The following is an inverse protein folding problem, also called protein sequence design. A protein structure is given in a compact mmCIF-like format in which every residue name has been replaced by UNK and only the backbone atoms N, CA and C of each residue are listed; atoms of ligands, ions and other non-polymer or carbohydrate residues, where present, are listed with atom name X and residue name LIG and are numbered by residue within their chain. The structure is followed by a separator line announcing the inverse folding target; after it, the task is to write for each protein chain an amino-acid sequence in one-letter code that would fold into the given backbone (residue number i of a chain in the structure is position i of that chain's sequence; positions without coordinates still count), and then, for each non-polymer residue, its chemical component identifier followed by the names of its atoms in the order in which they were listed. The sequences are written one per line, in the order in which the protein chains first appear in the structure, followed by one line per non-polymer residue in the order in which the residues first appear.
data_IF_493418624173
#
_entry.id   IF_493418624173
#
_cell.length_a   1.000
_cell.length_b   1.000
_cell.length_c   1.000
_cell.angle_alpha   90.00
_cell.angle_beta   90.00
_cell.angle_gamma   90.00
#
_symmetry.space_group_name_H-M   'P 1'
#
loop_
_entity.id
_entity.type
_entity.pdbx_description
1 polymer ?
#
# COMPACT_ATOMS: atom_id res chain seq x y z
N UNK A 1 1.18 -51.25 -32.13
CA UNK A 1 0.91 -50.67 -30.76
C UNK A 1 1.53 -49.65 -30.34
N UNK A 2 1.00 -48.38 -30.64
CA UNK A 2 2.23 -46.77 -30.25
C UNK A 2 1.85 -46.82 -28.76
N UNK A 3 3.04 -47.08 -28.05
CA UNK A 3 3.03 -46.28 -26.81
C UNK A 3 2.46 -44.72 -26.67
N UNK A 4 1.83 -44.20 -26.46
CA UNK A 4 1.47 -42.72 -25.79
C UNK A 4 1.88 -42.06 -24.09
N UNK A 5 3.08 -41.38 -24.62
CA UNK A 5 3.48 -40.46 -23.87
C UNK A 5 2.73 -39.73 -23.35
N UNK A 6 2.71 -40.02 -21.50
CA UNK A 6 1.81 -39.36 -21.20
C UNK A 6 2.41 -37.64 -20.33
N UNK A 7 2.87 -36.44 -21.50
CA UNK A 7 2.61 -35.57 -21.01
C UNK A 7 2.77 -35.03 -19.93
N UNK A 8 3.02 -34.90 -18.62
CA UNK A 8 2.39 -34.40 -17.65
C UNK A 8 3.20 -33.23 -17.47
N UNK A 9 2.00 -32.40 -18.07
CA UNK A 9 1.88 -30.36 -17.83
C UNK A 9 1.73 -30.09 -16.51
N UNK A 10 2.77 -29.58 -15.48
CA UNK A 10 2.70 -29.17 -14.51
C UNK A 10 2.47 -28.08 -14.39
N UNK A 11 1.47 -27.57 -14.99
CA UNK A 11 0.78 -26.37 -14.97
C UNK A 11 1.17 -25.42 -13.35
N UNK A 12 2.06 -24.76 -12.53
CA UNK A 12 1.89 -23.85 -11.73
C UNK A 12 1.36 -22.61 -12.12
N UNK A 13 -0.07 -22.58 -12.19
CA UNK A 13 -0.12 -20.91 -12.50
C UNK A 13 -0.67 -20.47 -11.12
N UNK A 14 0.68 -19.50 -10.79
CA UNK A 14 0.51 -18.56 -9.64
C UNK A 14 -0.42 -17.63 -10.03
N UNK A 15 -1.72 -17.92 -9.93
CA UNK A 15 -3.13 -16.70 -10.12
C UNK A 15 -2.61 -15.42 -9.45
N UNK A 16 -2.13 -14.85 -9.95
CA UNK A 16 -1.56 -13.69 -9.62
C UNK A 16 -3.18 -12.72 -8.91
N UNK A 17 -3.66 -13.22 -7.91
CA UNK A 17 -5.02 -11.91 -7.09
C UNK A 17 -4.46 -10.54 -7.55
N UNK A 18 -5.06 -9.86 -8.17
CA UNK A 18 -4.91 -8.33 -8.21
C UNK A 18 -6.23 -7.76 -7.57
N UNK A 19 -5.98 -7.00 -6.23
CA UNK A 19 -6.38 -6.72 -5.04
C UNK A 19 -6.80 -5.35 -5.52
N UNK A 20 -8.24 -4.92 -6.34
CA UNK A 20 -8.48 -3.59 -6.49
C UNK A 20 -9.17 -2.74 -5.41
N UNK A 21 -8.68 -1.87 -4.83
CA UNK A 21 -9.14 -1.18 -3.71
C UNK A 21 -9.78 0.73 -5.01
N UNK A 22 -10.97 1.12 -4.36
CA UNK A 22 -11.45 2.24 -4.67
C UNK A 22 -11.41 3.53 -3.49
N UNK A 23 -11.02 4.81 -3.74
CA UNK A 23 -11.27 5.87 -2.72
C UNK A 23 -11.81 6.74 -3.51
N UNK A 24 -12.85 7.68 -3.33
CA UNK A 24 -13.65 9.19 -3.63
C UNK A 24 -12.84 9.65 -2.56
N UNK A 25 -12.91 11.14 -3.25
CA UNK A 25 -12.56 12.83 -2.19
C UNK A 25 -13.23 13.47 -3.12
N UNK A 26 -14.99 14.02 -2.55
CA UNK A 26 -15.10 15.26 -3.03
C UNK A 26 -14.33 16.56 -3.40
N UNK A 27 -13.93 16.83 -3.88
CA UNK A 27 -13.14 18.08 -4.48
C UNK A 27 -11.47 17.77 -4.04
N UNK A 28 -11.18 16.49 -4.62
CA UNK A 28 -9.41 15.71 -4.02
C UNK A 28 -8.57 17.01 -4.19
N UNK A 29 -8.27 17.71 -3.03
CA UNK A 29 -7.15 18.62 -2.95
C UNK A 29 -5.93 18.11 -2.91
N UNK A 30 -4.97 18.61 -3.50
CA UNK A 30 -3.38 17.93 -3.39
C UNK A 30 -2.73 17.67 -2.12
N UNK A 31 -2.99 18.18 -1.12
CA UNK A 31 -3.01 17.93 0.15
C UNK A 31 -3.85 17.27 1.20
N UNK A 32 -5.02 16.76 0.58
CA UNK A 32 -5.84 15.47 1.21
C UNK A 32 -5.10 14.40 1.61
N UNK A 33 -5.72 13.75 3.20
CA UNK A 33 -4.91 12.89 3.51
C UNK A 33 -6.27 11.83 3.17
N UNK A 34 -5.37 10.61 2.53
CA UNK A 34 -6.48 9.67 2.43
C UNK A 34 -6.38 8.74 3.33
N UNK A 35 -7.04 8.07 3.91
CA UNK A 35 -7.28 7.30 4.92
C UNK A 35 -7.96 5.58 4.57
N UNK A 36 -7.03 4.56 4.66
CA UNK A 36 -7.45 3.48 4.45
C UNK A 36 -7.61 2.64 5.56
N UNK A 37 -8.87 2.19 5.71
CA UNK A 37 -8.99 1.35 7.23
C UNK A 37 -8.52 -0.04 6.91
N UNK A 38 -8.13 -0.98 7.98
CA UNK A 38 -7.33 -2.08 8.03
C UNK A 38 -8.57 -3.23 7.59
N UNK A 39 -9.85 -2.40 7.94
CA UNK A 39 -11.06 -3.86 7.62
C UNK A 39 -11.26 -3.83 5.68
N UNK A 40 -10.30 -2.66 5.20
CA UNK A 40 -10.49 -2.95 3.81
C UNK A 40 -9.46 -3.91 2.86
N UNK A 41 -8.03 -3.89 3.93
CA UNK A 41 -7.14 -4.68 3.37
C UNK A 41 -6.66 -6.14 3.97
N UNK A 42 -7.56 -6.26 5.37
CA UNK A 42 -7.16 -7.71 5.79
C UNK A 42 -8.33 -8.14 5.35
N UNK A 43 -9.34 -8.09 4.64
CA UNK A 43 -10.42 -8.54 3.97
C UNK A 43 -9.41 -9.66 2.42
N UNK A 44 -7.82 -9.57 2.41
CA UNK A 44 -7.81 -9.78 1.32
C UNK A 44 -5.79 -10.30 1.64
N UNK A 45 -5.60 -10.63 2.86
CA UNK A 45 -4.46 -11.18 3.82
C UNK A 45 -3.46 -10.02 4.16
N UNK A 46 -4.05 -8.71 4.76
CA UNK A 46 -3.00 -8.21 5.76
C UNK A 46 -3.33 -8.71 6.80
N UNK A 47 -3.95 -9.71 7.45
CA UNK A 47 -4.44 -10.03 8.76
C UNK A 47 -3.09 -10.42 9.14
N UNK A 48 -2.85 -9.44 10.99
CA UNK A 48 -1.58 -10.09 11.37
C UNK A 48 -0.30 -9.48 10.70
N UNK A 49 -0.37 -8.48 9.83
CA UNK A 49 1.25 -8.16 9.31
C UNK A 49 1.97 -6.97 10.15
N UNK A 50 3.05 -7.37 10.47
CA UNK A 50 3.88 -6.34 11.30
C UNK A 50 3.86 -5.11 10.10
N UNK A 51 3.88 -4.09 11.38
CA UNK A 51 3.07 -2.80 10.66
C UNK A 51 4.40 -2.10 10.16
N UNK A 52 6.39 -2.58 10.30
CA UNK A 52 7.53 -2.74 10.04
C UNK A 52 7.67 -3.31 8.51
N UNK A 53 6.61 -4.32 8.08
CA UNK A 53 6.88 -4.80 7.00
C UNK A 53 5.73 -4.55 5.87
N UNK A 54 4.90 -3.00 5.91
CA UNK A 54 4.10 -2.46 5.04
C UNK A 54 4.64 -1.07 4.34
N UNK A 55 5.11 -1.27 3.09
CA UNK A 55 5.68 -0.24 2.52
C UNK A 55 4.40 0.30 1.23
N UNK A 56 4.49 1.89 1.37
CA UNK A 56 3.44 2.40 0.23
C UNK A 56 4.27 3.09 -1.17
N UNK A 57 3.78 2.93 -2.42
CA UNK A 57 4.31 2.94 -3.49
C UNK A 57 3.75 4.08 -4.14
N UNK A 58 4.31 4.75 -5.15
CA UNK A 58 3.90 5.24 -6.47
C UNK A 58 4.54 4.60 -7.32
N UNK A 59 4.07 4.55 -8.58
CA UNK A 59 4.64 4.20 -10.16
C UNK A 59 5.13 5.55 -10.99
N UNK A 60 5.76 5.85 -11.44
CA UNK A 60 5.86 6.70 -12.49
C UNK A 60 5.96 5.62 -13.57
N UNK A 61 5.15 5.96 -14.60
CA UNK A 61 5.26 5.41 -15.88
C UNK A 61 6.14 5.57 -16.90
N UNK A 62 6.52 7.55 -17.02
CA UNK A 62 7.43 7.55 -17.76
C UNK A 62 8.44 7.26 -17.52
N UNK A 63 8.98 6.91 -16.05
CA UNK A 63 10.64 6.58 -16.22
C UNK A 63 10.64 4.97 -15.58
N UNK A 64 9.35 4.09 -15.62
CA UNK A 64 9.43 3.10 -15.37
C UNK A 64 10.08 2.89 -13.94
N UNK A 65 9.75 3.60 -13.11
CA UNK A 65 10.29 3.74 -11.47
C UNK A 65 9.35 3.38 -10.48
N UNK A 66 9.61 3.12 -9.35
CA UNK A 66 8.87 2.77 -8.25
C UNK A 66 9.23 3.67 -7.47
N UNK A 67 8.35 4.95 -6.38
CA UNK A 67 9.38 5.39 -5.70
C UNK A 67 8.47 5.28 -4.04
N UNK A 68 8.82 5.33 -3.01
CA UNK A 68 7.96 5.14 -2.08
C UNK A 68 7.40 6.27 -1.61
N UNK A 69 6.43 6.68 -1.52
CA UNK A 69 5.54 7.83 -0.83
C UNK A 69 5.55 7.92 0.76
N UNK A 70 5.30 9.15 1.25
CA UNK A 70 4.99 9.43 2.84
C UNK A 70 4.05 8.56 3.19
N UNK A 71 4.00 7.65 4.61
CA UNK A 71 2.76 6.76 4.74
C UNK A 71 2.77 7.00 6.52
N UNK A 72 1.66 7.18 6.99
CA UNK A 72 1.53 7.12 8.39
C UNK A 72 0.80 5.23 8.75
N UNK A 73 0.95 4.93 10.32
CA UNK A 73 0.00 3.62 10.41
C UNK A 73 -0.66 4.29 11.38
N UNK A 74 -1.63 4.13 11.78
CA UNK A 74 -2.20 4.57 13.08
C UNK A 74 -2.96 3.24 13.47
N UNK A 75 -2.31 2.79 14.72
CA UNK A 75 -2.47 1.88 15.78
C UNK A 75 -3.73 2.32 16.53
N UNK A 76 -4.83 1.97 16.39
CA UNK A 76 -6.00 2.36 17.48
C UNK A 76 -6.26 1.03 18.47
N UNK A 77 -6.77 2.17 19.65
CA UNK A 77 -6.95 0.86 20.72
C UNK A 77 -8.33 0.07 20.32
N UNK A 78 -8.05 -1.53 20.48
CA UNK A 78 -9.45 -2.35 20.06
C UNK A 78 -10.34 -2.18 21.31
N UNK A 79 -10.02 -1.34 22.40
CA UNK A 79 -10.92 -1.04 23.78
C UNK A 79 -11.89 0.07 23.33
N UNK A 80 -11.23 0.93 22.60
CA UNK A 80 -11.64 2.13 22.31
C UNK A 80 -11.51 2.81 21.03
N UNK A 81 -12.61 2.52 20.28
CA UNK A 81 -12.97 3.43 19.05
C UNK A 81 -12.53 4.97 18.94
N UNK A 82 -11.78 4.84 17.80
CA UNK A 82 -10.82 6.72 17.80
C UNK A 82 -10.02 6.99 18.80
N UNK A 83 -9.19 6.13 19.96
CA UNK A 83 -8.29 6.26 20.61
C UNK A 83 -7.16 5.87 20.12
N UNK A 84 -5.96 6.56 19.93
CA UNK A 84 -4.57 6.74 19.06
C UNK A 84 -3.64 6.48 20.14
N UNK A 85 -4.12 6.74 21.40
CA UNK A 85 -2.82 6.15 22.11
C UNK A 85 -2.86 4.87 23.13
N UNK A 86 -3.32 4.64 22.86
CA UNK A 86 -3.72 2.45 23.33
C UNK A 86 -2.38 1.89 23.07
N UNK A 87 -2.64 1.00 23.73
CA UNK A 87 -1.46 -0.40 23.25
C UNK A 87 -1.05 -0.59 21.91
N UNK A 88 0.48 -0.24 21.27
CA UNK A 88 0.44 -0.78 20.33
C UNK A 88 1.12 -1.70 20.08
N UNK A 89 0.85 -2.86 19.20
CA UNK A 89 0.96 -4.48 19.28
C UNK A 89 2.26 -4.46 18.00
N UNK A 90 2.23 -3.18 17.31
CA UNK A 90 3.06 -3.74 16.51
C UNK A 90 2.38 -4.30 14.49
N UNK A 91 1.17 -4.39 15.15
CA UNK A 91 0.35 -5.87 13.86
C UNK A 91 -0.72 -4.50 13.30
N UNK A 92 -0.54 -4.67 11.79
CA UNK A 92 -1.93 -4.47 11.19
C UNK A 92 -3.02 -4.99 10.90
N UNK A 93 -4.34 -4.81 11.31
CA UNK A 93 -5.25 -5.29 11.38
C UNK A 93 -6.45 -4.62 11.74
N UNK A 94 -8.03 -4.81 11.84
CA UNK A 94 -8.88 -4.62 11.00
C UNK A 94 -9.07 -2.70 11.55
N UNK A 95 -9.09 -2.46 12.85
CA UNK A 95 -9.00 -1.07 13.26
C UNK A 95 -8.52 0.25 12.62
N UNK A 96 -7.03 -0.73 12.34
CA UNK A 96 -5.94 -0.01 12.11
C UNK A 96 -5.64 1.06 10.71
N UNK A 97 -5.62 2.09 10.66
CA UNK A 97 -5.74 3.24 9.22
C UNK A 97 -4.16 3.32 8.76
N UNK A 98 -4.03 3.33 7.68
CA UNK A 98 -3.09 3.54 6.62
C UNK A 98 -2.99 4.70 5.64
N UNK A 99 -2.35 5.45 6.07
CA UNK A 99 -2.86 6.91 5.88
C UNK A 99 -1.92 7.60 4.87
N UNK A 100 -2.41 8.31 3.67
CA UNK A 100 -1.00 9.03 3.27
C UNK A 100 -1.50 10.42 1.86
N UNK A 101 -1.02 11.08 1.44
CA UNK A 101 -1.75 12.30 0.84
C UNK A 101 -1.58 11.97 -0.81
N UNK A 102 -3.12 12.36 -1.14
CA UNK A 102 -3.31 12.40 -2.64
C UNK A 102 -2.27 12.69 -3.91
N UNK A 103 -1.62 13.41 -3.61
CA UNK A 103 -0.58 14.53 -4.42
C UNK A 103 0.33 13.64 -4.19
N UNK A 104 0.95 12.68 -3.47
CA UNK A 104 1.86 11.46 -3.88
C UNK A 104 1.81 10.30 -4.75
N UNK A 105 0.11 10.37 -4.86
CA UNK A 105 0.23 8.92 -5.73
C UNK A 105 0.33 9.07 -7.26
N UNK A 106 0.90 8.22 -7.82
CA UNK A 106 1.42 7.93 -8.93
C UNK A 106 0.12 7.57 -10.16
N UNK A 107 1.16 7.05 -11.54
CA UNK A 107 0.21 6.57 -12.86
C UNK A 107 0.02 4.71 -12.12
N UNK A 108 -0.62 4.69 -13.23
CA UNK A 108 -1.27 2.97 -13.71
C UNK A 108 -0.19 2.02 -13.75
N UNK A 109 0.22 0.98 -13.15
CA UNK A 109 0.82 0.36 -12.94
C UNK A 109 0.64 -0.99 -13.72
N UNK A 110 1.23 -1.67 -14.67
CA UNK A 110 0.34 -2.77 -15.03
C UNK A 110 0.54 -4.09 -14.50
N UNK A 111 -0.01 -5.46 -14.29
CA UNK A 111 -0.45 -6.33 -13.49
C UNK A 111 1.10 -6.76 -13.10
N UNK A 112 2.20 -6.79 -14.35
CA UNK A 112 3.41 -6.77 -14.10
C UNK A 112 4.42 -6.43 -14.26
N UNK A 113 4.48 -4.78 -13.69
CA UNK A 113 5.24 -4.15 -13.17
C UNK A 113 4.82 -4.66 -11.79
N UNK A 114 6.47 -4.01 -11.08
CA UNK A 114 6.10 -4.66 -9.53
C UNK A 114 7.83 -3.99 -9.11
N UNK A 115 7.55 -3.71 -7.97
CA UNK A 115 8.76 -3.36 -7.41
C UNK A 115 9.93 -4.47 -7.20
N UNK A 116 11.51 -3.65 -7.11
CA UNK A 116 12.83 -4.80 -7.52
C UNK A 116 12.74 -5.42 -6.15
N UNK A 117 12.00 -5.70 -5.80
CA UNK A 117 11.92 -6.89 -3.94
C UNK A 117 11.57 -8.16 -4.40
N UNK A 118 12.12 -9.16 -3.71
CA UNK A 118 11.80 -10.43 -4.24
C UNK A 118 10.58 -10.99 -3.28
N UNK A 119 10.73 -10.75 -2.05
CA UNK A 119 10.06 -11.47 -0.68
C UNK A 119 8.60 -10.50 -1.32
N UNK A 120 8.40 -9.61 -1.87
CA UNK A 120 6.79 -8.96 -2.09
C UNK A 120 6.54 -9.30 -2.72
N UNK A 121 6.76 -10.43 -3.97
CA UNK A 121 6.33 -11.34 -4.73
C UNK A 121 5.56 -12.45 -4.50
N UNK A 122 5.80 -12.25 -2.76
CA UNK A 122 5.35 -13.71 -2.07
C UNK A 122 3.41 -13.26 -1.59
N UNK A 123 3.44 -12.18 -1.79
CA UNK A 123 2.11 -11.03 -1.09
C UNK A 123 1.41 -10.59 -2.58
N UNK A 124 -0.25 -10.30 -2.33
CA UNK A 124 -0.83 -9.48 -3.16
C UNK A 124 0.04 -8.13 -3.16
N UNK A 125 -0.05 -7.56 -4.09
CA UNK A 125 -0.21 -5.78 -4.03
C UNK A 125 -1.46 -5.24 -4.41
N UNK A 126 -1.28 -4.53 -3.34
CA UNK A 126 -3.06 -3.60 -3.20
C UNK A 126 -2.65 -2.83 -3.80
N UNK A 127 -3.74 -2.24 -4.93
CA UNK A 127 -3.98 -1.06 -5.95
C UNK A 127 -5.04 -0.56 -5.31
N UNK A 128 -4.84 1.30 -5.04
CA UNK A 128 -5.83 1.95 -4.93
C UNK A 128 -5.67 2.63 -5.53
N UNK A 129 -7.06 3.10 -6.59
CA UNK A 129 -7.21 3.82 -7.86
C UNK A 129 -7.90 5.34 -6.60
N UNK A 130 -7.23 6.48 -6.47
CA UNK A 130 -7.79 7.51 -6.03
C UNK A 130 -7.73 8.43 -7.01
N UNK A 131 -9.49 9.02 -7.05
CA UNK A 131 -9.67 9.74 -8.28
C UNK A 131 -10.76 10.99 -7.11
N UNK A 132 -10.92 12.48 -8.07
CA UNK A 132 -11.87 13.21 -7.80
C UNK A 132 -13.53 13.38 -8.47
N UNK A 133 -14.03 12.90 -7.89
CA UNK A 133 -15.41 12.44 -7.58
C UNK A 133 -15.92 13.91 -9.27
N UNK A 134 -15.80 15.34 -9.18
CA UNK A 134 -15.78 16.24 -9.78
C UNK A 134 -14.78 16.43 -10.33
N UNK A 135 -13.65 15.63 -10.86
CA UNK A 135 -12.87 15.24 -11.82
C UNK A 135 -12.80 14.31 -12.61
N UNK A 136 -13.33 13.19 -13.20
CA UNK A 136 -13.28 11.88 -13.23
C UNK A 136 -12.19 11.67 -13.98
N UNK A 137 -11.74 12.37 -14.58
CA UNK A 137 -10.58 11.94 -15.51
C UNK A 137 -8.64 12.36 -14.56
N UNK A 138 -9.28 12.87 -13.30
CA UNK A 138 -8.29 12.81 -12.32
C UNK A 138 -7.86 11.62 -11.89
N UNK A 139 -7.32 10.61 -12.33
CA UNK A 139 -7.03 9.34 -11.46
C UNK A 139 -5.41 9.01 -11.50
N UNK A 140 -4.99 8.81 -10.21
CA UNK A 140 -4.21 8.45 -9.80
C UNK A 140 -4.14 7.45 -8.89
N UNK A 141 -2.93 6.73 -8.81
CA UNK A 141 -2.61 5.10 -8.04
C UNK A 141 -1.86 5.15 -7.21
N UNK A 142 -1.51 4.48 -6.37
CA UNK A 142 -1.09 3.94 -4.86
C UNK A 142 -1.23 2.49 -4.58
N UNK A 143 -0.05 2.13 -4.03
CA UNK A 143 0.55 0.52 -4.64
C UNK A 143 0.93 -0.13 -2.77
N UNK A 144 0.22 -0.57 -2.63
CA UNK A 144 0.49 -0.98 -0.76
C UNK A 144 1.40 -2.16 -1.56
N UNK A 145 2.64 -2.62 -0.52
CA UNK A 145 3.29 -4.00 -0.67
C UNK A 145 3.37 -4.24 0.88
N UNK A 146 3.79 -5.58 0.88
CA UNK A 146 4.04 -6.15 1.99
C UNK A 146 5.68 -6.67 1.54
N UNK A 147 6.80 -6.53 2.81
CA UNK A 147 7.75 -7.76 2.01
C UNK A 147 8.50 -6.91 3.81
N UNK A 148 9.54 -7.81 4.26
CA UNK A 148 10.55 -8.34 4.83
C UNK A 148 11.74 -7.81 5.09
N UNK A 149 11.69 -7.51 3.42
CA UNK A 149 13.26 -7.54 3.12
C UNK A 149 13.35 -5.89 2.42
N UNK A 150 12.14 -4.91 2.42
CA UNK A 150 12.48 -3.50 1.85
C UNK A 150 12.83 -2.63 3.36
N UNK A 151 13.50 -1.71 2.98
CA UNK A 151 13.71 -0.91 3.95
C UNK A 151 12.84 1.03 3.74
N UNK A 152 12.94 1.48 4.19
CA UNK A 152 12.25 2.71 4.30
C UNK A 152 13.58 4.04 3.18
N UNK A 153 13.41 4.45 2.31
CA UNK A 153 14.31 5.26 1.43
C UNK A 153 14.33 6.14 2.15
N UNK A 154 15.64 6.36 2.63
CA UNK A 154 16.24 7.42 3.57
C UNK A 154 16.47 9.03 3.12
N UNK A 155 15.51 9.06 1.93
CA UNK A 155 15.53 10.70 1.23
C UNK A 155 14.06 10.33 1.14
N UNK A 156 12.94 9.60 1.86
CA UNK A 156 11.43 9.84 2.03
C UNK A 156 10.93 11.24 2.43
N UNK A 157 10.67 11.98 1.54
CA UNK A 157 10.32 13.01 2.24
C UNK A 157 9.48 12.97 3.43
N UNK A 158 9.21 14.20 4.31
CA UNK A 158 8.70 13.90 5.86
C UNK A 158 7.87 15.38 5.71
N UNK A 159 5.98 15.40 5.98
CA UNK A 159 5.01 16.16 5.89
C UNK A 159 5.16 16.96 7.53
N UNK A 160 6.54 16.23 8.21
CA UNK A 160 6.56 16.75 9.67
C UNK A 160 8.22 17.33 9.81
N UNK A 161 8.31 18.61 10.22
CA UNK A 161 9.35 19.09 10.47
C UNK A 161 9.31 19.63 12.21
N UNK A 162 10.51 18.73 13.19
CA UNK A 162 10.32 19.33 14.02
C UNK A 162 11.24 20.53 14.67
N UNK A 163 11.18 21.31 15.26
CA UNK A 163 12.16 22.42 16.05
C UNK A 163 12.82 22.26 16.72
N UNK A 164 13.90 22.46 17.13
CA UNK A 164 14.86 22.09 18.59
C UNK A 164 13.92 23.03 19.55
N UNK A 165 14.09 22.50 20.92
CA UNK A 165 13.28 23.19 21.89
C UNK A 165 14.38 24.45 22.37
N UNK A 166 13.88 25.38 22.20
CA UNK A 166 14.96 26.16 22.90
C UNK A 166 15.89 25.92 23.85
N UNK A 167 16.99 26.73 23.85
CA UNK A 167 18.05 25.91 24.57
C UNK A 167 17.76 26.84 26.10
N UNK A 168 17.33 26.27 26.85
CA UNK A 168 17.03 26.54 28.77
C UNK A 168 17.69 27.58 29.19
#
# INVERSE_FOLDING_TARGET
MKSRLVVITLALVAMFLMNIGEISADELRNMEVIIITGNKLSQYMMDATPVDEIFVYAYDASTVTWHQIPWQIDELDDNKVGYYFGTKNGIFEGNEELLFIAQDAGDYASPSDWIDDKDSRNYARYEYRVYDELDPAYIRYVYIYRSSTLQIDPNLPSYMAYDDSPSG
#
